data_IF_704987877310
#
_entry.id   IF_704987877310
#
_cell.length_a   1.000
_cell.length_b   1.000
_cell.length_c   1.000
_cell.angle_alpha   90.00
_cell.angle_beta   90.00
_cell.angle_gamma   90.00
#
_symmetry.space_group_name_H-M   'P 1'
#
loop_
_entity.id
_entity.type
_entity.pdbx_description
1 polymer ?
#
# COMPACT_ATOMS: atom_id res chain seq x y z
N UNK A 1 -9.40 -14.81 11.28
CA UNK A 1 -10.40 -14.14 10.55
C UNK A 1 -9.56 -12.76 10.69
N UNK A 2 -8.49 -12.30 11.00
CA UNK A 2 -8.28 -10.84 11.45
C UNK A 2 -7.07 -10.29 10.18
N UNK A 3 -7.30 -10.68 9.06
CA UNK A 3 -6.67 -10.31 8.12
C UNK A 3 -7.04 -9.58 6.95
N UNK A 4 -8.46 -9.58 6.83
CA UNK A 4 -8.94 -8.62 6.56
C UNK A 4 -9.35 -7.20 6.93
N UNK A 5 -9.28 -6.88 8.24
CA UNK A 5 -9.57 -6.09 8.85
C UNK A 5 -8.27 -4.64 8.65
N UNK A 6 -6.81 -5.10 8.84
CA UNK A 6 -5.95 -5.18 8.45
C UNK A 6 -5.60 -4.19 7.26
N UNK A 7 -6.09 -5.23 5.78
CA UNK A 7 -5.71 -4.48 4.64
C UNK A 7 -6.66 -3.08 4.67
N UNK A 8 -7.93 -3.61 5.05
CA UNK A 8 -8.61 -2.07 5.17
C UNK A 8 -8.35 -0.92 6.03
N UNK A 9 -7.81 -1.49 7.04
CA UNK A 9 -7.10 0.04 7.53
C UNK A 9 -6.14 0.50 6.98
N UNK A 10 -5.15 -0.21 6.42
CA UNK A 10 -3.90 0.03 5.51
C UNK A 10 -4.27 0.82 4.64
N UNK A 11 -5.82 0.68 3.69
CA UNK A 11 -6.17 0.92 2.92
C UNK A 11 -6.77 2.24 3.02
N UNK A 12 -7.12 2.51 4.24
CA UNK A 12 -8.10 3.98 4.73
C UNK A 12 -6.71 4.84 4.98
N UNK A 13 -5.86 4.07 5.63
CA UNK A 13 -4.78 5.06 5.85
C UNK A 13 -4.11 5.83 5.24
N UNK A 14 -3.64 5.33 3.95
CA UNK A 14 -3.17 5.77 2.66
C UNK A 14 -4.49 6.70 1.73
N UNK A 15 -5.67 6.75 2.34
CA UNK A 15 -6.83 7.26 1.68
C UNK A 15 -6.40 8.36 2.44
N UNK A 16 -6.23 8.35 3.54
CA UNK A 16 -6.01 9.80 4.16
C UNK A 16 -4.36 10.45 4.25
N UNK A 17 -3.77 9.69 4.07
CA UNK A 17 -1.96 10.31 4.00
C UNK A 17 -2.60 11.57 2.45
N UNK A 18 -3.13 10.77 1.28
CA UNK A 18 -3.09 11.70 -0.10
C UNK A 18 -4.47 12.62 0.13
N UNK A 19 -5.15 12.37 0.80
CA UNK A 19 -6.16 13.41 0.93
C UNK A 19 -6.65 13.81 2.60
N UNK A 20 -5.36 14.38 2.94
CA UNK A 20 -5.63 15.19 4.86
C UNK A 20 -6.78 15.85 5.03
N UNK A 21 -6.38 16.71 4.14
CA UNK A 21 -7.69 18.10 4.11
C UNK A 21 -8.97 17.32 3.95
N UNK A 22 -9.46 16.10 3.78
CA UNK A 22 -10.90 16.13 3.27
C UNK A 22 -11.60 15.19 5.09
N UNK A 23 -12.78 15.52 5.17
CA UNK A 23 -13.22 15.13 6.76
C UNK A 23 -13.81 13.45 6.72
N UNK A 24 -13.80 13.51 7.90
CA UNK A 24 -14.03 11.81 8.61
C UNK A 24 -15.46 11.25 7.98
N UNK A 25 -16.39 12.03 7.37
CA UNK A 25 -17.49 11.86 7.05
C UNK A 25 -17.42 12.07 5.89
N UNK A 26 -16.32 12.09 4.35
CA UNK A 26 -16.14 11.61 3.42
C UNK A 26 -15.64 10.36 3.23
N UNK A 27 -14.38 10.19 4.63
CA UNK A 27 -13.83 8.55 4.85
C UNK A 27 -14.73 7.55 4.38
N UNK A 28 -15.92 7.92 5.75
CA UNK A 28 -16.75 6.71 6.14
C UNK A 28 -17.56 6.79 5.10
N UNK A 29 -18.28 7.58 4.01
CA UNK A 29 -18.79 7.55 2.91
C UNK A 29 -18.23 6.65 1.82
N UNK A 30 -16.60 7.03 1.78
CA UNK A 30 -15.86 6.10 0.50
C UNK A 30 -15.70 4.84 1.17
N UNK A 31 -16.04 4.72 2.46
CA UNK A 31 -16.05 2.72 3.16
C UNK A 31 -16.89 2.50 2.73
N UNK A 32 -17.84 3.00 2.63
CA UNK A 32 -19.53 2.61 2.91
C UNK A 32 -19.83 1.75 1.71
N UNK A 33 -19.20 2.91 0.45
CA UNK A 33 -19.43 2.21 -0.44
C UNK A 33 -18.41 0.82 -0.93
N UNK A 34 -17.62 1.08 -0.53
CA UNK A 34 -16.24 0.04 -0.44
C UNK A 34 -16.77 -1.02 -0.23
N UNK A 35 -17.51 -1.04 1.44
CA UNK A 35 -18.40 -2.49 2.10
C UNK A 35 -19.55 -2.77 1.79
N UNK A 36 -20.31 -2.09 0.90
CA UNK A 36 -21.29 -2.53 -0.01
C UNK A 36 -21.21 -3.33 -1.61
N UNK A 37 -19.59 -3.37 -1.53
CA UNK A 37 -19.50 -3.69 -2.79
C UNK A 37 -19.99 -3.01 -4.51
N UNK A 38 -20.46 -1.73 -3.81
CA UNK A 38 -20.54 -0.82 -4.75
C UNK A 38 -19.25 -0.55 -6.22
N UNK A 39 -18.32 -0.55 -6.26
CA UNK A 39 -17.73 -0.59 -7.17
C UNK A 39 -16.84 -1.60 -8.05
N UNK A 40 -16.53 -1.85 -9.36
CA UNK A 40 -16.75 -2.92 -10.10
C UNK A 40 -15.63 -2.00 -10.99
N UNK A 41 -14.25 -3.24 -10.94
CA UNK A 41 -13.49 -2.43 -12.31
C UNK A 41 -14.13 -3.29 -14.00
N UNK A 42 -14.64 -2.21 -14.81
CA UNK A 42 -14.82 -2.38 -15.98
C UNK A 42 -14.09 -3.06 -17.08
N UNK A 43 -13.05 -1.95 -17.11
CA UNK A 43 -11.82 -2.03 -17.94
C UNK A 43 -10.70 -1.33 -16.93
N UNK A 44 -9.36 -1.17 -17.79
CA UNK A 44 -8.32 -0.94 -17.65
C UNK A 44 -8.86 0.69 -17.27
N UNK A 45 -8.43 1.86 -16.64
CA UNK A 45 -8.78 2.94 -16.08
C UNK A 45 -9.95 2.67 -15.62
N UNK A 46 -11.29 2.57 -15.82
CA UNK A 46 -12.32 2.65 -15.96
C UNK A 46 -12.94 1.43 -14.85
N UNK A 47 -13.53 2.07 -13.99
CA UNK A 47 -14.93 1.87 -12.76
C UNK A 47 -16.22 2.38 -13.17
N UNK A 48 -17.14 1.05 -12.60
CA UNK A 48 -18.51 1.26 -12.75
C UNK A 48 -19.10 1.53 -10.72
N UNK A 49 -19.72 2.07 -10.23
CA UNK A 49 -19.80 2.28 -8.88
C UNK A 49 -21.28 2.64 -8.95
N UNK A 50 -21.98 1.64 -8.26
CA UNK A 50 -23.44 1.34 -7.88
C UNK A 50 -23.92 2.82 -6.97
N UNK A 51 -24.88 3.74 -7.52
CA UNK A 51 -25.40 4.84 -6.54
C UNK A 51 -26.11 4.19 -5.87
N UNK A 52 -25.84 4.76 -4.70
CA UNK A 52 -26.51 4.38 -2.89
C UNK A 52 -27.44 5.66 -2.44
N UNK A 53 -28.38 6.02 -2.61
CA UNK A 53 -29.79 6.84 -2.18
C UNK A 53 -29.98 7.11 -0.79
N UNK A 54 -29.58 6.17 0.47
CA UNK A 54 -29.32 6.54 1.60
C UNK A 54 -27.50 7.43 1.67
N UNK A 55 -26.64 7.70 0.91
CA UNK A 55 -25.80 8.28 0.71
C UNK A 55 -26.05 10.06 -0.06
N UNK A 56 -27.07 9.87 -0.53
CA UNK A 56 -27.80 11.22 -1.25
C UNK A 56 -27.39 10.91 -2.82
N UNK A 57 -27.43 9.82 -3.26
CA UNK A 57 -26.98 9.73 -5.07
C UNK A 57 -28.26 9.94 -5.49
N UNK A 58 -28.29 10.71 -6.99
CA UNK A 58 -29.26 11.04 -7.42
C UNK A 58 -29.68 9.64 -8.65
N UNK A 59 -28.22 9.71 -8.94
CA UNK A 59 -28.56 7.81 -10.54
C UNK A 59 -28.05 6.70 -9.81
N UNK A 60 -28.32 5.60 -10.09
CA UNK A 60 -28.27 4.38 -9.83
C UNK A 60 -26.65 3.77 -10.12
N UNK A 61 -26.26 4.36 -11.09
CA UNK A 61 -24.77 4.29 -11.66
C UNK A 61 -24.11 5.57 -12.03
N UNK A 62 -22.49 5.38 -11.72
CA UNK A 62 -21.53 6.37 -11.79
C UNK A 62 -20.11 5.80 -12.32
N UNK A 63 -19.78 6.41 -13.13
CA UNK A 63 -18.52 6.01 -14.02
C UNK A 63 -17.17 6.65 -13.31
N UNK A 64 -16.48 6.33 -13.24
CA UNK A 64 -14.89 6.80 -12.77
C UNK A 64 -13.91 6.32 -13.84
N UNK A 65 -13.26 7.25 -14.37
CA UNK A 65 -12.16 7.07 -15.21
C UNK A 65 -10.92 7.59 -14.72
N UNK A 66 -9.90 7.11 -14.72
CA UNK A 66 -8.41 7.63 -14.78
C UNK A 66 -8.16 7.92 -16.07
N UNK A 67 -7.41 9.33 -16.00
CA UNK A 67 -7.16 9.43 -17.48
C UNK A 67 -5.80 10.30 -17.04
N UNK A 68 -4.75 10.46 -17.47
CA UNK A 68 -2.98 11.57 -17.35
C UNK A 68 -3.26 11.73 -15.65
N UNK A 69 -3.25 10.38 -14.84
CA UNK A 69 -3.07 10.85 -13.63
C UNK A 69 -4.32 11.06 -12.69
N UNK A 70 -5.49 11.40 -13.20
CA UNK A 70 -6.50 12.22 -13.11
C UNK A 70 -7.79 11.61 -13.26
N UNK A 71 -8.52 11.27 -12.04
CA UNK A 71 -9.89 10.91 -11.49
C UNK A 71 -10.93 11.68 -12.11
N UNK A 72 -11.55 11.20 -13.21
CA UNK A 72 -13.19 11.80 -13.39
C UNK A 72 -14.23 10.87 -12.88
N UNK A 73 -15.53 11.82 -12.58
CA UNK A 73 -16.38 10.82 -12.17
C UNK A 73 -18.08 11.83 -12.75
N UNK A 74 -18.21 10.68 -13.56
CA UNK A 74 -19.64 11.16 -13.78
C UNK A 74 -20.96 11.77 -13.36
N UNK A 75 -20.77 11.75 -12.05
CA UNK A 75 -21.19 12.80 -10.93
C UNK A 75 -20.79 14.69 -10.51
N UNK A 76 -19.92 14.57 -11.75
CA UNK A 76 -19.31 16.09 -12.03
C UNK A 76 -20.76 16.71 -12.88
N UNK A 77 -21.21 16.02 -13.73
CA UNK A 77 -22.15 16.25 -15.11
C UNK A 77 -22.99 16.95 -14.82
N UNK A 78 -23.82 16.39 -13.08
CA UNK A 78 -25.10 16.92 -12.98
C UNK A 78 -25.09 18.27 -11.60
N UNK A 79 -25.67 19.15 -12.37
CA UNK A 79 -26.37 20.89 -11.49
C UNK A 79 -25.92 21.06 -10.71
N UNK A 80 -24.53 21.03 -10.11
CA UNK A 80 -23.76 21.52 -9.54
C UNK A 80 -22.27 21.14 -9.12
N UNK A 81 -22.14 20.87 -10.57
CA UNK A 81 -20.81 20.17 -11.10
C UNK A 81 -19.26 21.16 -11.21
N UNK A 82 -19.61 22.35 -11.64
CA UNK A 82 -18.77 23.47 -11.59
C UNK A 82 -17.99 24.17 -11.01
N UNK A 83 -18.63 24.27 -9.16
CA UNK A 83 -17.98 23.93 -7.86
C UNK A 83 -16.52 22.98 -7.10
N UNK A 84 -17.18 21.77 -7.69
CA UNK A 84 -16.57 20.48 -7.32
C UNK A 84 -15.95 19.97 -8.12
N UNK A 85 -15.39 20.58 -9.49
CA UNK A 85 -14.58 19.64 -10.81
C UNK A 85 -13.19 19.76 -10.41
N UNK A 86 -12.33 20.63 -8.82
CA UNK A 86 -11.78 20.23 -8.16
C UNK A 86 -11.45 19.41 -7.05
N UNK A 87 -12.33 18.77 -7.16
CA UNK A 87 -13.06 17.68 -5.44
C UNK A 87 -12.60 16.02 -5.97
N UNK A 88 -12.03 15.70 -5.31
CA UNK A 88 -12.15 13.98 -5.16
C UNK A 88 -13.86 13.66 -4.22
N UNK A 89 -14.82 13.12 -5.35
CA UNK A 89 -15.88 13.27 -4.59
C UNK A 89 -16.43 11.61 -3.95
N UNK A 90 -16.88 11.43 -3.34
CA UNK A 90 -17.05 9.89 -2.81
C UNK A 90 -16.65 8.61 -3.27
N UNK A 91 -17.58 9.06 -4.96
CA UNK A 91 -16.98 8.03 -5.60
C UNK A 91 -15.82 7.30 -6.29
N UNK A 92 -15.10 8.79 -6.27
CA UNK A 92 -13.85 8.75 -6.29
C UNK A 92 -12.86 7.83 -5.47
N UNK A 93 -13.53 8.30 -4.56
CA UNK A 93 -12.09 8.36 -3.22
C UNK A 93 -12.64 6.15 -2.62
N UNK A 94 -13.79 5.84 -3.10
CA UNK A 94 -14.10 4.21 -3.48
C UNK A 94 -13.75 3.59 -4.20
N UNK A 95 -13.29 4.35 -5.28
CA UNK A 95 -12.37 3.79 -6.48
C UNK A 95 -11.26 3.59 -5.93
N UNK A 96 -10.29 4.65 -5.63
CA UNK A 96 -9.20 4.45 -4.78
C UNK A 96 -9.06 3.68 -4.05
N UNK A 97 -10.17 3.60 -2.92
CA UNK A 97 -9.99 2.41 -2.08
C UNK A 97 -10.06 0.96 -2.23
N UNK A 98 -10.75 0.84 -3.03
CA UNK A 98 -10.44 -0.54 -3.93
C UNK A 98 -9.58 -0.59 -4.03
N UNK A 99 -8.55 0.30 -5.45
CA UNK A 99 -7.58 -0.24 -5.89
C UNK A 99 -6.34 -0.35 -4.75
N UNK A 100 -6.20 0.52 -3.76
CA UNK A 100 -5.25 0.38 -2.72
C UNK A 100 -5.81 -1.43 -1.98
N UNK A 101 -7.11 -1.46 -1.94
CA UNK A 101 -7.32 -2.84 -1.23
C UNK A 101 -7.01 -3.94 -2.03
N UNK A 102 -6.83 -3.82 -3.60
CA UNK A 102 -6.89 -4.93 -3.94
C UNK A 102 -5.24 -4.64 -4.67
N UNK A 103 -4.46 -3.92 -4.27
CA UNK A 103 -2.99 -3.95 -4.52
C UNK A 103 -2.58 -4.38 -2.89
N UNK A 104 -3.14 -3.86 -2.02
CA UNK A 104 -2.34 -4.84 -0.69
C UNK A 104 -2.86 -6.28 -0.35
N UNK A 105 -4.34 -6.81 -1.26
CA UNK A 105 -4.63 -8.08 -0.99
C UNK A 105 -3.67 -8.75 -2.50
N UNK A 106 -2.76 -8.61 -2.53
CA UNK A 106 -2.28 -8.90 -4.07
C UNK A 106 -1.20 -10.02 -3.41
N UNK A 107 -0.89 -10.99 -4.09
CA UNK A 107 0.43 -11.67 -3.92
C UNK A 107 1.96 -11.13 -4.11
N UNK A 108 2.71 -11.34 -3.38
CA UNK A 108 4.07 -10.68 -3.79
C UNK A 108 4.79 -12.28 -3.53
N UNK A 109 6.42 -11.93 -3.39
CA UNK A 109 7.25 -13.20 -3.03
C UNK A 109 8.45 -12.09 -1.94
N UNK A 110 8.19 -12.10 -0.51
CA UNK A 110 8.98 -11.87 0.26
C UNK A 110 9.70 -12.95 1.22
N UNK A 111 11.13 -12.58 1.65
CA UNK A 111 11.85 -12.64 2.58
C UNK A 111 12.01 -12.04 3.72
N UNK A 112 12.29 -11.86 5.05
CA UNK A 112 12.66 -11.51 5.96
C UNK A 112 13.65 -11.87 6.80
N UNK A 113 15.19 -11.19 7.05
CA UNK A 113 16.20 -11.02 7.77
C UNK A 113 16.15 -9.70 9.04
N UNK A 114 16.21 -10.44 9.87
CA UNK A 114 16.51 -9.92 11.04
C UNK A 114 17.77 -10.13 11.69
N UNK A 115 18.42 -9.10 11.98
CA UNK A 115 20.06 -8.82 12.82
C UNK A 115 20.41 -7.65 13.73
N UNK A 116 21.25 -7.89 14.75
CA UNK A 116 21.17 -6.99 15.62
C UNK A 116 22.81 -6.64 15.43
N UNK A 117 23.21 -5.54 15.07
CA UNK A 117 24.46 -5.70 14.69
C UNK A 117 24.78 -3.72 14.97
N UNK A 118 26.07 -2.85 15.34
CA UNK A 118 26.26 -1.69 15.54
C UNK A 118 26.32 -1.60 14.05
N UNK A 119 26.88 -2.05 12.99
CA UNK A 119 27.71 -1.65 11.71
C UNK A 119 26.77 -2.38 10.79
N UNK A 120 26.06 -2.43 9.86
CA UNK A 120 25.63 -3.26 8.80
C UNK A 120 25.23 -3.04 7.66
N UNK A 121 25.01 -3.83 6.50
CA UNK A 121 24.60 -3.55 5.02
C UNK A 121 24.04 -5.11 4.60
N UNK A 122 23.44 -4.47 3.59
CA UNK A 122 22.49 -6.10 2.89
C UNK A 122 22.92 -5.20 1.20
N UNK A 123 23.44 -6.36 0.43
CA UNK A 123 24.13 -5.65 -1.27
C UNK A 123 23.04 -6.99 -1.87
N UNK A 124 22.25 -6.22 -2.56
CA UNK A 124 21.25 -7.24 -3.66
C UNK A 124 22.01 -7.27 -5.05
N UNK A 125 22.60 -8.52 -5.40
CA UNK A 125 23.33 -8.19 -6.72
C UNK A 125 21.99 -7.34 -8.04
N UNK A 126 23.39 -6.42 -8.39
CA UNK A 126 22.97 -5.72 -9.42
C UNK A 126 22.28 -5.99 -10.54
N UNK A 127 21.84 -6.78 -11.23
CA UNK A 127 21.26 -7.44 -12.06
C UNK A 127 19.39 -7.77 -11.66
N UNK A 128 19.16 -7.94 -10.35
CA UNK A 128 18.02 -8.00 -9.63
C UNK A 128 17.70 -6.39 -9.29
N UNK A 129 18.09 -5.63 -9.42
CA UNK A 129 17.97 -3.65 -9.82
C UNK A 129 16.03 -3.49 -10.32
N UNK A 130 15.14 -2.73 -9.85
CA UNK A 130 14.27 -3.21 -10.20
C UNK A 130 12.93 -4.28 -10.05
N UNK A 131 13.67 -5.68 -10.18
CA UNK A 131 13.06 -6.34 -9.77
C UNK A 131 12.64 -6.85 -8.29
N UNK A 132 13.71 -6.69 -7.37
CA UNK A 132 13.56 -6.99 -6.20
C UNK A 132 13.68 -5.64 -5.36
N UNK A 133 12.71 -5.69 -4.63
CA UNK A 133 12.73 -4.13 -3.82
C UNK A 133 13.16 -4.74 -2.09
N UNK A 134 13.97 -4.05 -1.67
CA UNK A 134 13.94 -3.89 -0.10
C UNK A 134 13.55 -2.95 0.81
N UNK A 135 13.09 -3.18 1.82
CA UNK A 135 12.62 -2.31 3.01
C UNK A 135 13.86 -2.80 3.63
N UNK A 136 13.88 -1.31 4.72
CA UNK A 136 14.89 -1.74 6.23
C UNK A 136 14.05 -0.78 7.28
N UNK A 137 13.92 -1.30 8.26
CA UNK A 137 13.70 -1.23 9.22
C UNK A 137 14.97 -0.84 10.57
N UNK A 138 14.57 0.09 11.25
CA UNK A 138 16.13 0.10 12.27
C UNK A 138 15.51 0.48 13.34
N UNK A 139 15.97 -0.41 14.58
CA UNK A 139 15.31 0.09 16.42
C UNK A 139 16.60 0.34 17.07
N UNK A 140 16.94 1.40 17.56
CA UNK A 140 18.19 1.06 18.96
C UNK A 140 17.88 0.46 19.92
N UNK A 141 18.51 -0.58 19.79
CA UNK A 141 18.06 -1.99 20.98
C UNK A 141 19.08 -1.40 22.45
N UNK A 142 20.20 -0.84 22.00
CA UNK A 142 20.94 -0.59 23.17
C UNK A 142 21.80 0.79 22.64
N UNK A 143 21.90 1.58 24.01
CA UNK A 143 22.47 2.79 23.44
C UNK A 143 23.73 3.41 24.49
N UNK A 144 24.01 2.27 24.96
CA UNK A 144 24.68 3.02 26.35
C UNK A 144 26.23 3.15 25.75
N UNK A 145 26.77 2.64 24.47
CA UNK A 145 27.86 3.23 23.56
C UNK A 145 26.83 4.49 23.03
N UNK A 146 26.79 6.03 22.99
CA UNK A 146 26.24 6.89 22.30
C UNK A 146 27.18 7.12 21.04
N UNK A 147 28.41 6.56 20.65
CA UNK A 147 28.67 6.40 19.58
C UNK A 147 28.46 5.34 18.48
N UNK A 148 28.28 4.55 19.47
CA UNK A 148 28.24 3.19 18.04
C UNK A 148 26.74 2.04 19.16
N UNK A 149 25.29 2.71 18.94
CA UNK A 149 24.81 1.91 19.28
C UNK A 149 23.82 1.14 18.80
N UNK A 150 24.05 -0.07 19.45
CA UNK A 150 23.39 -1.31 18.58
C UNK A 150 21.81 -1.29 18.13
N UNK A 151 21.87 -1.57 16.92
CA UNK A 151 20.38 -1.89 16.73
C UNK A 151 19.95 -3.09 16.35
N UNK A 152 18.74 -3.45 16.07
CA UNK A 152 18.10 -4.17 15.23
C UNK A 152 17.47 -3.86 14.30
N UNK A 153 17.83 -4.22 13.22
CA UNK A 153 17.41 -3.92 11.65
C UNK A 153 16.74 -5.65 11.12
N UNK A 154 15.76 -4.43 10.91
CA UNK A 154 15.19 -5.56 10.00
C UNK A 154 14.92 -5.54 8.40
N UNK A 155 15.22 -6.40 7.44
CA UNK A 155 15.30 -5.81 6.03
C UNK A 155 14.09 -7.21 5.86
N UNK A 156 13.56 -6.44 4.88
CA UNK A 156 11.93 -7.40 4.13
C UNK A 156 12.56 -6.46 2.30
N UNK A 157 12.86 -8.33 1.95
CA UNK A 157 13.08 -8.57 0.47
C UNK A 157 12.36 -8.92 -0.13
N UNK A 158 11.57 -8.53 -1.06
CA UNK A 158 10.31 -8.89 -1.85
C UNK A 158 10.22 -8.72 -3.57
N UNK A 159 9.80 -9.58 -3.88
CA UNK A 159 9.63 -9.26 -5.51
C UNK A 159 8.08 -9.71 -5.69
N UNK A 160 7.18 -8.88 -7.18
CA UNK A 160 6.54 -9.60 -7.69
C UNK A 160 5.85 -10.81 -8.44
N UNK A 161 7.38 -11.33 -8.49
CA UNK A 161 7.70 -13.00 -9.50
C UNK A 161 8.41 -13.67 -8.28
N UNK A 162 8.18 -15.10 -8.49
CA UNK A 162 9.11 -15.74 -7.73
C UNK A 162 10.83 -16.04 -8.05
N UNK A 163 11.14 -15.80 -7.19
CA UNK A 163 12.68 -15.27 -7.23
C UNK A 163 13.90 -15.83 -6.01
N UNK A 164 15.21 -16.57 -6.77
CA UNK A 164 16.02 -16.57 -5.43
C UNK A 164 16.84 -15.54 -5.40
N UNK A 165 17.26 -15.09 -4.06
CA UNK A 165 17.85 -13.67 -4.00
C UNK A 165 19.00 -14.14 -3.44
N UNK A 166 20.39 -14.07 -4.05
CA UNK A 166 21.63 -14.41 -3.64
C UNK A 166 22.16 -13.13 -2.89
N UNK A 167 22.23 -12.67 -1.45
CA UNK A 167 22.57 -11.40 -1.02
C UNK A 167 23.92 -10.96 -0.23
N UNK A 168 24.53 -10.48 -0.21
CA UNK A 168 25.62 -10.68 0.58
C UNK A 168 24.95 -9.16 2.20
N UNK A 169 25.44 -10.11 3.41
CA UNK A 169 25.16 -9.34 4.37
C UNK A 169 26.35 -9.42 5.23
N UNK A 170 26.29 -7.99 6.06
CA UNK A 170 27.57 -7.56 6.30
C UNK A 170 26.86 -7.21 7.71
N UNK A 171 27.53 -7.48 9.14
CA UNK A 171 27.22 -7.49 10.17
C UNK A 171 28.28 -7.35 11.30
N UNK A 172 28.56 -6.16 11.44
CA UNK A 172 29.77 -5.85 12.38
C UNK A 172 30.98 -6.01 11.68
N UNK A 173 31.59 -7.26 12.22
CA UNK A 173 32.93 -7.54 11.01
C UNK A 173 32.77 -8.66 10.18
N UNK A 174 31.27 -9.47 10.31
CA UNK A 174 31.31 -10.52 9.95
C UNK A 174 30.33 -10.47 8.56
N UNK A 175 30.68 -11.12 7.55
CA UNK A 175 30.37 -10.83 6.04
C UNK A 175 29.86 -12.40 5.49
N UNK A 176 28.21 -12.26 5.24
CA UNK A 176 28.00 -13.67 4.75
C UNK A 176 27.33 -13.59 3.94
N UNK A 177 27.33 -14.58 2.99
CA UNK A 177 25.92 -14.78 1.65
C UNK A 177 24.96 -15.58 1.89
N UNK A 178 24.10 -14.77 1.42
CA UNK A 178 23.01 -15.63 1.74
C UNK A 178 22.42 -16.12 0.47
N UNK A 179 21.40 -17.35 0.42
CA UNK A 179 20.57 -17.64 -0.14
C UNK A 179 18.81 -17.20 -0.23
N UNK A 180 18.46 -16.42 -0.72
CA UNK A 180 16.96 -16.37 -0.19
C UNK A 180 16.04 -16.44 -0.81
N UNK A 181 15.68 -17.70 -0.43
CA UNK A 181 14.02 -17.93 -0.93
C UNK A 181 12.74 -17.36 -0.65
N UNK A 182 12.52 -16.45 -1.81
CA UNK A 182 11.24 -15.80 -1.67
C UNK A 182 10.10 -16.51 -1.34
N UNK A 183 9.27 -16.49 -0.63
CA UNK A 183 8.00 -17.15 -0.47
C UNK A 183 6.57 -16.48 -0.37
N UNK A 184 5.47 -17.20 -0.97
CA UNK A 184 3.98 -16.12 -1.17
C UNK A 184 3.63 -15.63 -0.29
N UNK A 185 3.48 -14.57 -0.37
CA UNK A 185 2.73 -13.61 0.75
C UNK A 185 1.73 -12.79 0.31
N UNK A 186 1.09 -11.84 1.56
CA UNK A 186 0.23 -10.40 1.06
C UNK A 186 1.22 -9.62 1.19
N UNK A 187 0.75 -8.61 -0.26
CA UNK A 187 1.23 -7.61 0.13
C UNK A 187 1.58 -6.45 0.98
N UNK A 188 0.02 -6.31 1.70
CA UNK A 188 0.20 -5.91 2.92
C UNK A 188 0.99 -6.61 4.47
N UNK A 189 1.15 -7.90 4.13
CA UNK A 189 2.12 -8.42 5.35
C UNK A 189 3.61 -7.68 5.47
N UNK A 190 4.04 -7.53 4.18
CA UNK A 190 5.10 -6.83 3.66
C UNK A 190 5.00 -5.25 3.73
N UNK A 191 3.95 -4.47 4.02
CA UNK A 191 3.71 -3.49 4.05
C UNK A 191 3.63 -3.36 5.96
N UNK A 192 2.98 -4.01 6.74
CA UNK A 192 3.29 -4.20 8.39
C UNK A 192 4.77 -4.20 8.36
N UNK A 193 5.34 -5.33 8.31
CA UNK A 193 6.54 -5.49 8.29
C UNK A 193 7.45 -4.45 8.16
N UNK A 194 7.52 -3.51 7.30
CA UNK A 194 7.82 -2.34 7.07
C UNK A 194 8.44 -1.30 7.81
N UNK A 195 7.29 -1.35 8.39
CA UNK A 195 6.53 -0.08 9.71
C UNK A 195 6.53 -0.28 10.85
N UNK A 196 6.96 -1.49 11.64
CA UNK A 196 7.86 -2.19 12.45
C UNK A 196 8.92 -1.73 12.37
#
# INVERSE_FOLDING_TARGET
MGGDSSIIDLAIERLREVFPSKSRSWVRRALVRFMKNTVKEFSENIWVVRGLPELGDKYPTYVVRLRDGRYHCSCFESSWGLRRKSEICTHIAAVILYRNYRKLDSDVYASVINIECVDYYLEIPSELKGKVKVVKSVRVIDATDRLNPRHRVTYVIYANEPIEVRAKLACDSDVRELSLKLTRTKRYIVELLARD
#
